data_IF_792382366009
#
_entry.id   IF_792382366009
#
_cell.length_a   1.000
_cell.length_b   1.000
_cell.length_c   1.000
_cell.angle_alpha   90.00
_cell.angle_beta   90.00
_cell.angle_gamma   90.00
#
_symmetry.space_group_name_H-M   'P 1'
#
loop_
_entity.id
_entity.type
_entity.pdbx_description
1 polymer ?
#
# COMPACT_ATOMS: atom_id res chain seq x y z
N UNK A 1 -3.66 16.72 5.70
CA UNK A 1 -4.59 17.61 6.70
C UNK A 1 -5.04 18.61 6.03
N UNK A 2 -6.34 19.22 5.82
CA UNK A 2 -6.72 20.04 5.42
C UNK A 2 -6.40 21.22 6.69
N UNK A 3 -6.00 22.23 5.99
CA UNK A 3 -5.24 23.51 6.75
C UNK A 3 -6.49 24.87 6.46
N UNK A 4 -7.14 25.49 7.34
CA UNK A 4 -8.33 26.19 7.18
C UNK A 4 -7.36 27.60 6.71
N UNK A 5 -7.84 28.15 5.43
CA UNK A 5 -7.12 29.74 5.52
C UNK A 5 -9.04 30.44 5.09
N UNK A 6 -8.86 31.61 6.59
CA UNK A 6 -10.29 32.24 6.81
C UNK A 6 -10.78 32.86 5.83
N UNK A 7 -10.34 32.99 4.75
CA UNK A 7 -10.86 33.81 3.33
C UNK A 7 -11.67 33.26 2.22
N UNK A 8 -10.95 31.51 2.15
CA UNK A 8 -11.61 30.86 0.89
C UNK A 8 -10.70 29.14 0.99
N UNK A 9 -12.02 28.51 0.46
CA UNK A 9 -11.61 26.86 0.28
C UNK A 9 -10.49 27.20 -1.02
N UNK A 10 -9.18 26.70 -0.68
CA UNK A 10 -8.48 26.53 -1.70
C UNK A 10 -8.56 25.00 -2.36
N UNK A 11 -9.30 25.27 -3.21
CA UNK A 11 -9.49 23.93 -4.11
C UNK A 11 -7.73 23.37 -4.14
N UNK A 12 -7.23 22.66 -3.33
CA UNK A 12 -5.75 21.93 -4.15
C UNK A 12 -5.73 21.81 -5.33
N UNK A 13 -5.82 22.65 -6.56
CA UNK A 13 -5.35 22.01 -7.71
C UNK A 13 -3.96 20.87 -7.84
N UNK A 14 -4.46 19.32 -7.62
CA UNK A 14 -3.71 18.45 -7.92
C UNK A 14 -2.63 19.10 -9.24
N UNK A 15 -1.45 19.68 -8.63
CA UNK A 15 -0.19 20.12 -9.65
C UNK A 15 0.08 18.66 -10.50
N UNK A 16 -0.29 18.58 -12.02
CA UNK A 16 0.27 17.84 -12.89
C UNK A 16 1.74 17.35 -12.44
N UNK A 17 2.29 17.64 -11.52
CA UNK A 17 3.79 16.57 -11.34
C UNK A 17 3.38 15.11 -11.38
N UNK A 18 4.51 14.55 -11.76
CA UNK A 18 4.17 12.90 -11.91
C UNK A 18 3.74 12.21 -10.51
N UNK A 19 2.99 11.63 -10.47
CA UNK A 19 2.38 10.84 -8.94
C UNK A 19 3.52 9.41 -9.24
N UNK A 20 4.56 9.46 -8.20
CA UNK A 20 5.15 8.28 -8.35
C UNK A 20 4.21 7.22 -7.05
N UNK A 21 3.94 6.48 -7.68
CA UNK A 21 3.10 5.07 -6.45
C UNK A 21 4.15 4.60 -5.58
N UNK A 22 4.35 4.24 -4.78
CA UNK A 22 5.23 3.40 -3.51
C UNK A 22 4.10 2.32 -2.95
N UNK A 23 4.35 0.79 -3.41
CA UNK A 23 4.30 0.07 -2.45
C UNK A 23 5.13 -0.77 -1.86
N UNK A 24 5.20 -0.34 -0.31
CA UNK A 24 5.82 -1.58 0.85
C UNK A 24 5.29 -2.09 1.97
N UNK A 25 5.68 -2.85 2.48
CA UNK A 25 5.53 -3.73 3.94
C UNK A 25 6.27 -3.42 4.95
N UNK A 26 6.18 -3.57 5.97
CA UNK A 26 7.29 -3.50 6.94
C UNK A 26 6.47 -4.42 8.23
N UNK A 27 7.80 -5.34 9.03
CA UNK A 27 7.50 -5.73 10.05
C UNK A 27 8.16 -5.09 11.69
N UNK A 28 8.02 -5.45 12.50
CA UNK A 28 8.03 -5.21 13.78
C UNK A 28 9.47 -4.76 14.02
N UNK A 29 10.51 -5.91 13.53
CA UNK A 29 12.04 -6.34 13.17
C UNK A 29 12.79 -5.54 11.82
N UNK A 30 12.00 -5.36 11.15
CA UNK A 30 12.64 -5.17 9.70
C UNK A 30 11.79 -4.73 8.96
N UNK A 31 12.09 -3.36 8.44
CA UNK A 31 11.51 -3.25 6.70
C UNK A 31 11.65 -4.09 6.14
N UNK A 32 10.36 -4.13 5.39
CA UNK A 32 10.13 -5.26 4.41
C UNK A 32 10.12 -5.30 3.39
N UNK A 33 9.81 -5.60 2.65
CA UNK A 33 9.43 -5.44 0.82
C UNK A 33 9.10 -4.09 0.35
N UNK A 34 9.77 -3.71 -0.39
CA UNK A 34 9.05 -2.43 -1.14
C UNK A 34 9.42 -1.95 -2.56
N UNK A 35 8.64 -1.60 -3.02
CA UNK A 35 8.51 -1.14 -4.61
C UNK A 35 7.98 -0.29 -5.40
N UNK A 36 8.72 0.62 -6.21
CA UNK A 36 8.39 1.75 -6.82
C UNK A 36 7.34 1.75 -7.63
N UNK A 37 5.82 1.55 -7.97
CA UNK A 37 5.54 1.57 -8.95
C UNK A 37 5.78 3.11 -9.96
N UNK A 38 6.42 2.97 -10.82
CA UNK A 38 6.71 4.35 -11.29
C UNK A 38 5.81 4.84 -12.89
N UNK A 39 5.00 6.20 -13.09
CA UNK A 39 4.36 6.60 -14.03
C UNK A 39 5.43 6.66 -14.97
N UNK A 40 4.54 5.95 -16.10
CA UNK A 40 5.20 5.58 -17.48
C UNK A 40 4.31 4.29 -17.90
N UNK A 41 4.34 3.50 -16.94
CA UNK A 41 3.51 1.95 -17.79
C UNK A 41 2.09 1.93 -17.75
N UNK A 42 1.03 2.67 -18.24
CA UNK A 42 -0.03 3.05 -17.95
C UNK A 42 -1.01 2.89 -16.72
N UNK A 43 -1.93 2.58 -16.47
CA UNK A 43 -2.87 2.30 -15.02
C UNK A 43 -2.08 1.50 -14.54
N UNK A 44 -2.18 1.41 -13.20
CA UNK A 44 -1.61 0.01 -12.43
C UNK A 44 -2.80 -0.47 -11.84
N UNK A 45 -2.60 -1.21 -12.85
CA UNK A 45 -4.02 -2.84 -12.76
C UNK A 45 -4.08 -3.53 -11.83
N UNK A 46 -5.08 -4.35 -11.93
CA UNK A 46 -5.04 -5.54 -10.88
C UNK A 46 -4.48 -6.76 -11.35
N UNK A 47 -4.03 -6.57 -12.35
CA UNK A 47 -2.71 -7.95 -12.64
C UNK A 47 -1.58 -7.72 -12.52
N UNK A 48 -1.31 -6.19 -12.84
CA UNK A 48 0.14 -5.91 -12.03
C UNK A 48 0.79 -5.71 -11.08
N UNK A 49 -0.88 -5.56 -10.02
CA UNK A 49 -1.12 -5.79 -8.22
C UNK A 49 -0.72 -7.17 -7.97
N UNK A 50 -1.37 -8.44 -8.91
CA UNK A 50 -1.35 -9.76 -8.52
C UNK A 50 0.06 -10.15 -8.89
N UNK A 51 0.83 -9.84 -10.36
CA UNK A 51 2.18 -9.86 -10.74
C UNK A 51 3.20 -9.54 -9.68
N UNK A 52 3.14 -8.10 -9.53
CA UNK A 52 4.09 -7.19 -8.48
C UNK A 52 3.99 -7.68 -7.20
N UNK A 53 2.93 -7.59 -6.81
CA UNK A 53 3.07 -7.14 -5.41
C UNK A 53 2.71 -8.61 -4.63
N UNK A 54 1.61 -9.35 -4.77
CA UNK A 54 1.55 -10.58 -4.37
C UNK A 54 2.16 -11.72 -4.23
N UNK A 55 3.09 -11.26 -5.44
CA UNK A 55 4.38 -12.33 -5.52
C UNK A 55 5.54 -11.69 -4.82
N UNK A 56 5.62 -10.46 -4.82
CA UNK A 56 6.54 -9.99 -3.73
C UNK A 56 6.38 -10.16 -2.45
N UNK A 57 4.85 -10.42 -1.91
CA UNK A 57 4.38 -10.68 -0.59
C UNK A 57 4.76 -11.83 -0.62
N UNK A 58 4.39 -13.03 -1.39
CA UNK A 58 4.30 -14.61 -0.96
C UNK A 58 6.13 -14.50 -1.02
N UNK A 59 7.04 -14.22 -1.86
CA UNK A 59 8.22 -14.54 -1.59
C UNK A 59 8.72 -14.19 -0.10
N UNK A 60 8.34 -13.04 0.18
CA UNK A 60 8.68 -12.24 1.99
C UNK A 60 7.91 -13.45 2.73
N UNK A 61 6.82 -13.68 2.67
CA UNK A 61 6.39 -14.77 3.64
C UNK A 61 7.12 -16.40 3.47
N UNK A 62 7.84 -16.52 2.38
CA UNK A 62 8.14 -17.88 2.29
C UNK A 62 9.60 -17.53 3.34
N UNK A 63 10.45 -16.58 3.20
CA UNK A 63 11.18 -16.01 4.16
C UNK A 63 11.00 -15.87 5.98
N UNK A 64 9.83 -15.31 5.93
CA UNK A 64 9.58 -15.14 7.63
C UNK A 64 8.43 -15.84 7.58
N UNK A 65 8.10 -16.62 7.71
CA UNK A 65 7.04 -17.60 8.03
C UNK A 65 6.70 -17.93 9.32
N UNK A 66 7.01 -16.75 10.04
CA UNK A 66 6.19 -16.52 11.49
C UNK A 66 5.36 -15.11 11.06
N UNK A 67 5.60 -14.22 10.03
CA UNK A 67 4.84 -13.35 9.58
C UNK A 67 3.60 -13.30 9.02
N UNK A 68 2.37 -13.11 9.94
CA UNK A 68 1.38 -12.75 8.92
C UNK A 68 0.96 -11.91 8.16
N UNK A 69 0.31 -11.60 7.05
CA UNK A 69 -0.36 -10.99 5.91
C UNK A 69 -1.14 -9.39 6.68
N UNK A 70 -0.71 -8.30 6.39
CA UNK A 70 -2.39 -7.12 6.70
C UNK A 70 -2.11 -6.65 5.69
N UNK A 71 -3.33 -6.51 4.85
CA UNK A 71 -3.26 -5.27 3.76
C UNK A 71 -4.07 -4.49 4.05
N UNK A 72 -3.84 -2.72 3.69
CA UNK A 72 -4.95 -2.27 3.86
C UNK A 72 -6.29 -1.84 2.41
N UNK A 73 -7.62 -1.65 3.32
CA UNK A 73 -8.80 -1.51 2.16
C UNK A 73 -9.37 -3.35 2.17
N UNK A 74 -10.60 -3.37 1.87
CA UNK A 74 -11.07 -4.29 1.31
C UNK A 74 -10.95 -5.51 -0.14
N UNK A 75 -10.59 -6.20 0.69
CA UNK A 75 -10.00 -7.40 -0.32
C UNK A 75 -10.80 -7.35 -1.83
N UNK A 76 -10.48 -7.09 -2.86
CA UNK A 76 -11.29 -7.43 -4.06
C UNK A 76 -11.34 -9.07 -4.62
N UNK A 77 -12.50 -9.20 -4.55
CA UNK A 77 -12.49 -11.01 -4.60
C UNK A 77 -11.58 -11.73 -5.43
N UNK A 78 -10.84 -11.32 -6.25
CA UNK A 78 -9.54 -11.36 -7.16
C UNK A 78 -8.28 -11.05 -6.44
N UNK A 79 -7.86 -10.66 -5.74
CA UNK A 79 -6.49 -10.33 -4.78
C UNK A 79 -7.04 -11.69 -3.67
N UNK A 80 -7.88 -12.32 -3.35
CA UNK A 80 -8.55 -13.00 -2.51
C UNK A 80 -7.89 -14.26 -3.25
N UNK A 81 -8.21 -14.60 -3.99
CA UNK A 81 -8.19 -15.83 -4.94
C UNK A 81 -6.69 -16.08 -5.01
N UNK A 82 -6.18 -14.94 -5.70
CA UNK A 82 -4.22 -14.94 -6.29
C UNK A 82 -3.49 -15.28 -4.40
N UNK A 83 -4.36 -15.01 -3.65
CA UNK A 83 -3.50 -15.16 -2.30
C UNK A 83 -3.62 -16.05 -1.52
N UNK A 84 -5.01 -16.82 -1.58
CA UNK A 84 -5.39 -18.16 -1.76
C UNK A 84 -4.37 -19.28 -2.48
N UNK A 85 -4.45 -19.01 -3.52
CA UNK A 85 -3.25 -19.97 -4.51
C UNK A 85 -2.09 -20.23 -4.18
N UNK A 86 -2.00 -19.29 -2.98
CA UNK A 86 -0.41 -19.22 -2.59
C UNK A 86 -0.26 -19.21 -1.16
N UNK A 87 -1.23 -19.68 -0.94
CA UNK A 87 -1.41 -20.51 0.71
C UNK A 87 -1.10 -18.66 1.75
N UNK A 88 -1.59 -17.97 1.14
CA UNK A 88 -1.40 -16.85 1.83
C UNK A 88 -2.76 -16.41 2.48
N UNK A 89 -2.70 -16.11 3.89
CA UNK A 89 -4.35 -15.77 4.44
C UNK A 89 -3.77 -14.60 5.25
N UNK A 90 -4.37 -13.44 4.45
CA UNK A 90 -4.40 -12.35 5.19
C UNK A 90 -5.57 -12.07 6.01
N UNK A 91 -4.40 -11.04 7.01
CA UNK A 91 -5.36 -11.30 8.11
C UNK A 91 -6.40 -10.01 7.91
N UNK A 92 -7.98 -9.53 8.63
CA UNK A 92 -8.48 -9.24 8.25
C UNK A 92 -8.71 -7.93 8.90
N UNK A 93 -9.19 -6.70 8.05
CA UNK A 93 -8.93 -5.73 8.46
C UNK A 93 -9.82 -4.98 8.09
N UNK A 94 -10.50 -3.86 8.87
CA UNK A 94 -11.98 -3.90 8.56
C UNK A 94 -11.41 -1.78 7.39
N UNK A 95 -12.78 -1.91 6.94
CA UNK A 95 -12.86 -0.76 5.53
C UNK A 95 -12.66 0.53 6.32
N UNK A 96 -12.04 1.39 5.64
CA UNK A 96 -12.00 2.88 6.04
C UNK A 96 -11.28 3.27 7.15
N UNK A 97 -10.12 1.95 7.60
CA UNK A 97 -9.52 2.21 8.98
C UNK A 97 -8.10 2.57 8.96
N UNK A 98 -7.76 3.43 7.79
CA UNK A 98 -6.00 4.45 7.77
C UNK A 98 -5.86 4.45 9.16
N UNK A 99 -6.40 4.76 10.04
CA UNK A 99 -5.77 5.27 11.20
C UNK A 99 -5.30 3.93 12.35
N UNK A 100 -5.72 3.08 12.00
CA UNK A 100 -5.54 1.46 12.71
C UNK A 100 -4.22 0.86 11.68
N UNK A 101 -3.22 1.26 10.60
CA UNK A 101 -2.65 0.76 10.07
C UNK A 101 -1.21 1.61 10.18
N UNK A 102 -0.42 1.35 11.40
CA UNK A 102 0.99 1.57 11.30
C UNK A 102 1.89 2.37 10.29
N UNK A 103 1.81 1.51 8.91
CA UNK A 103 2.12 2.12 7.79
C UNK A 103 1.69 3.60 7.34
N UNK A 104 0.63 4.05 7.55
CA UNK A 104 0.21 5.44 7.50
C UNK A 104 1.14 6.11 8.06
N UNK A 105 1.63 6.17 9.76
CA UNK A 105 2.83 6.74 10.29
C UNK A 105 4.04 7.01 9.50
N UNK A 106 4.21 5.75 8.79
CA UNK A 106 5.59 6.19 7.89
C UNK A 106 5.64 6.53 6.89
N UNK A 107 4.50 6.30 6.32
CA UNK A 107 4.13 7.79 4.83
C UNK A 107 3.86 8.67 5.35
N UNK A 108 3.36 9.45 6.09
CA UNK A 108 2.77 10.72 6.38
C UNK A 108 4.35 11.26 7.01
N UNK A 109 5.70 10.27 7.37
CA UNK A 109 6.74 10.88 7.91
C UNK A 109 7.75 10.77 6.68
N UNK A 110 7.66 9.94 5.47
CA UNK A 110 7.50 9.40 4.14
C UNK A 110 7.91 10.62 3.34
N UNK A 111 6.59 11.67 3.21
CA UNK A 111 5.79 12.33 2.36
C UNK A 111 6.79 13.58 2.76
N UNK A 112 7.66 14.10 4.23
CA UNK A 112 8.24 15.25 4.29
C UNK A 112 9.27 15.12 3.84
N UNK A 113 10.47 14.07 3.25
CA UNK A 113 11.17 13.90 2.67
C UNK A 113 11.50 14.02 1.26
N UNK A 114 10.12 14.13 0.63
CA UNK A 114 10.02 13.19 -0.97
C UNK A 114 9.55 14.72 -1.07
#
# INVERSE_FOLDING_TARGET
GEELDDTCIVDKMRKKRGCIMFWGCFSDQTNGAFSILREGVGPFNKESYCECIITLVHRWLCLHPSLNFIQNGAPTAYNIEELQERDVVPIFWPAFSPNLNPIEAVWNRMKDYI
#
